data_IF_491867814350
#
_entry.id   IF_491867814350
#
_cell.length_a   1.000
_cell.length_b   1.000
_cell.length_c   1.000
_cell.angle_alpha   90.00
_cell.angle_beta   90.00
_cell.angle_gamma   90.00
#
_symmetry.space_group_name_H-M   'P 1'
#
loop_
_entity.id
_entity.type
_entity.pdbx_description
1 polymer ?
#
# COMPACT_ATOMS: atom_id res chain seq x y z
N UNK A 1 3.76 -19.14 -7.28
CA UNK A 1 2.75 -18.04 -7.29
C UNK A 1 2.29 -17.58 -6.14
N UNK A 2 2.45 -16.23 -5.37
CA UNK A 2 1.71 -15.98 -4.32
C UNK A 2 0.32 -16.08 -4.50
N UNK A 3 -0.45 -16.63 -3.10
CA UNK A 3 -2.01 -15.76 -3.43
C UNK A 3 -2.66 -14.52 -2.79
N UNK A 4 -4.01 -14.75 -3.61
CA UNK A 4 -4.52 -13.03 -3.60
C UNK A 4 -4.16 -12.51 -1.71
N UNK A 5 -4.23 -13.92 -1.10
CA UNK A 5 -4.41 -13.40 0.53
C UNK A 5 -2.70 -12.40 0.70
N UNK A 6 -1.93 -13.41 0.73
CA UNK A 6 -0.43 -13.71 0.57
C UNK A 6 0.17 -11.59 -0.07
N UNK A 7 -0.57 -11.92 -1.07
CA UNK A 7 -0.77 -10.28 -2.09
C UNK A 7 -1.04 -8.71 -1.14
N UNK A 8 -2.52 -9.10 -0.60
CA UNK A 8 -2.79 -8.29 0.44
C UNK A 8 -1.85 -7.90 1.50
N UNK A 9 -1.60 -8.79 1.76
CA UNK A 9 -0.55 -8.90 3.16
C UNK A 9 0.42 -8.11 2.97
N UNK A 10 0.79 -8.54 2.01
CA UNK A 10 2.17 -7.52 1.50
C UNK A 10 2.19 -6.13 1.36
N UNK A 11 1.08 -5.90 0.05
CA UNK A 11 0.73 -4.57 -0.50
C UNK A 11 0.32 -3.79 1.11
N UNK A 12 -0.55 -4.18 1.63
CA UNK A 12 -0.80 -3.45 3.24
C UNK A 12 0.21 -3.19 4.12
N UNK A 13 1.51 -4.11 4.28
CA UNK A 13 2.88 -3.94 4.63
C UNK A 13 3.87 -3.41 4.40
N UNK A 14 3.27 -2.75 2.56
CA UNK A 14 4.20 -1.92 1.43
C UNK A 14 3.82 -0.41 2.29
N UNK A 15 2.54 -0.23 2.41
CA UNK A 15 2.09 1.19 2.93
C UNK A 15 2.43 1.43 3.63
N UNK A 16 2.19 0.68 5.55
CA UNK A 16 2.38 0.90 6.60
C UNK A 16 3.96 1.45 6.84
N UNK A 17 5.16 0.51 5.95
CA UNK A 17 6.74 0.84 5.71
C UNK A 17 6.51 2.17 5.13
N UNK A 18 5.86 2.72 4.06
CA UNK A 18 5.86 3.94 3.78
C UNK A 18 5.46 5.03 4.45
N UNK A 19 4.43 4.65 5.27
CA UNK A 19 4.01 5.99 6.89
C UNK A 19 5.13 6.10 7.68
N UNK A 20 5.57 4.81 8.10
CA UNK A 20 6.62 5.27 8.70
C UNK A 20 7.85 5.79 8.09
N UNK A 21 8.00 5.53 7.16
CA UNK A 21 9.57 6.50 6.53
C UNK A 21 9.12 7.50 6.05
N UNK A 22 7.92 8.20 5.78
CA UNK A 22 7.33 9.68 6.00
C UNK A 22 7.44 10.20 7.01
N UNK A 23 7.00 9.29 8.06
CA UNK A 23 6.55 10.02 9.46
C UNK A 23 8.38 10.36 10.00
N UNK A 24 9.01 9.28 9.56
CA UNK A 24 10.47 9.23 10.08
C UNK A 24 11.74 10.59 9.12
N UNK A 25 10.78 10.40 8.16
CA UNK A 25 11.25 11.80 7.51
C UNK A 25 11.12 13.48 7.41
N UNK A 26 9.69 13.34 8.27
CA UNK A 26 9.49 14.44 8.53
C UNK A 26 10.00 14.65 10.46
N UNK A 27 10.41 14.11 10.60
CA UNK A 27 10.67 14.24 12.10
C UNK A 27 12.51 14.14 12.44
N UNK A 28 12.87 13.85 11.11
CA UNK A 28 14.72 13.72 10.78
C UNK A 28 15.23 15.12 11.26
N UNK A 29 16.89 15.20 11.70
CA UNK A 29 17.06 16.62 11.90
C UNK A 29 18.49 16.24 11.17
N UNK A 30 18.45 17.07 10.09
CA UNK A 30 17.56 18.13 9.29
C UNK A 30 16.55 17.18 9.07
N UNK A 31 14.76 18.06 8.67
CA UNK A 31 13.69 16.99 8.23
C UNK A 31 14.38 16.87 6.56
N UNK A 32 13.73 16.06 5.90
CA UNK A 32 13.42 16.06 4.94
C UNK A 32 13.02 16.57 4.12
N UNK A 33 13.86 17.18 2.68
CA UNK A 33 12.81 18.01 1.57
C UNK A 33 11.66 17.94 1.58
N UNK A 34 10.86 18.75 1.00
CA UNK A 34 9.51 18.96 1.15
C UNK A 34 9.23 17.82 -0.10
N UNK A 35 10.33 18.25 -1.48
CA UNK A 35 10.34 17.44 -2.68
C UNK A 35 10.70 15.35 -2.49
N UNK A 36 11.15 15.64 -1.33
CA UNK A 36 11.23 14.04 -1.28
C UNK A 36 9.73 13.91 -0.73
N UNK A 37 9.38 14.39 0.78
CA UNK A 37 8.14 14.11 1.09
C UNK A 37 7.23 13.70 0.38
N UNK A 38 6.99 15.10 -0.79
CA UNK A 38 5.68 14.88 -1.63
C UNK A 38 6.06 13.75 -3.06
N UNK A 39 7.40 13.16 -3.30
CA UNK A 39 7.06 12.10 -4.14
C UNK A 39 6.83 10.73 -3.08
N UNK A 40 7.03 10.64 -1.70
CA UNK A 40 6.70 10.07 -1.48
C UNK A 40 5.58 9.33 -0.59
N UNK A 41 4.76 9.96 -0.60
CA UNK A 41 3.66 10.69 -0.71
C UNK A 41 2.47 10.11 -1.77
N UNK A 42 2.91 10.34 -3.04
CA UNK A 42 2.78 10.14 -4.48
C UNK A 42 2.57 8.42 -4.29
N UNK A 43 3.99 7.80 -4.12
CA UNK A 43 4.06 6.39 -4.06
C UNK A 43 3.73 5.86 -2.55
N UNK A 44 2.81 6.36 -1.49
CA UNK A 44 1.71 5.87 -0.77
C UNK A 44 0.62 5.91 -1.15
N UNK A 45 0.15 7.08 -2.04
CA UNK A 45 -1.53 6.97 -2.90
C UNK A 45 -0.91 5.65 -4.02
N UNK A 46 0.17 5.63 -4.57
CA UNK A 46 0.22 4.60 -5.71
C UNK A 46 -0.30 3.33 -4.71
N UNK A 47 0.41 2.62 -3.49
CA UNK A 47 0.55 1.46 -2.75
C UNK A 47 -0.79 0.99 -2.46
N UNK A 48 -1.65 2.29 -1.74
CA UNK A 48 -3.14 2.58 -1.33
C UNK A 48 -3.96 1.53 -2.25
N UNK A 49 -3.33 2.36 -3.98
CA UNK A 49 -4.51 1.48 -4.87
C UNK A 49 -4.46 0.29 -5.11
N UNK A 50 -3.04 0.21 -4.80
CA UNK A 50 -2.63 -1.44 -5.04
C UNK A 50 -3.57 -2.43 -4.16
N UNK A 51 -3.68 -2.03 -2.64
CA UNK A 51 -4.61 -2.67 -2.12
C UNK A 51 -5.90 -2.76 -2.49
N UNK A 52 -6.54 -1.69 -2.63
CA UNK A 52 -7.74 -1.64 -3.08
C UNK A 52 -8.38 -2.71 -4.85
N UNK A 53 -6.64 -2.87 -5.10
CA UNK A 53 -7.23 -3.48 -6.73
C UNK A 53 -7.32 -4.72 -6.03
N UNK A 54 -6.41 -5.62 -4.75
CA UNK A 54 -6.25 -6.38 -4.79
C UNK A 54 -7.69 -7.38 -3.91
N UNK A 55 -8.34 -6.58 -3.04
CA UNK A 55 -9.12 -6.17 -2.17
C UNK A 55 -10.37 -6.89 -3.04
N UNK A 56 -10.43 -5.50 -4.37
CA UNK A 56 -11.43 -5.77 -4.99
C UNK A 56 -11.52 -7.32 -5.65
N UNK A 57 -10.10 -8.06 -6.17
CA UNK A 57 -10.37 -9.22 -7.30
C UNK A 57 -10.57 -10.28 -6.14
N UNK A 58 -10.15 -9.51 -4.79
CA UNK A 58 -10.79 -11.23 -3.70
C UNK A 58 -12.30 -11.69 -3.36
N UNK A 59 -12.80 -10.00 -3.75
CA UNK A 59 -14.09 -10.16 -3.30
C UNK A 59 -14.73 -10.63 -5.13
N UNK A 60 -14.29 -10.11 -5.91
CA UNK A 60 -14.78 -10.63 -6.75
C UNK A 60 -14.65 -12.24 -7.12
N UNK A 61 -13.94 -13.13 -6.88
CA UNK A 61 -13.58 -14.56 -6.78
C UNK A 61 -14.22 -14.74 -5.76
N UNK A 62 -14.55 -14.67 -4.77
CA UNK A 62 -15.78 -14.68 -3.42
C UNK A 62 -17.22 -14.92 -4.27
N UNK A 63 -17.16 -13.71 -5.46
CA UNK A 63 -18.74 -13.55 -5.46
C UNK A 63 -18.77 -14.73 -6.77
N UNK A 64 -17.91 -14.99 -7.57
CA UNK A 64 -17.99 -15.99 -8.18
C UNK A 64 -17.96 -17.37 -8.07
N UNK A 65 -17.23 -17.66 -6.50
CA UNK A 65 -17.47 -19.09 -5.95
C UNK A 65 -19.20 -18.95 -5.41
N UNK A 66 -19.39 -18.42 -4.92
CA UNK A 66 -20.94 -17.94 -4.27
C UNK A 66 -22.01 -18.37 -5.68
N UNK A 67 -21.62 -17.69 -6.67
CA UNK A 67 -22.41 -17.82 -7.73
C UNK A 67 -22.79 -19.56 -8.45
N UNK A 68 -21.53 -20.16 -8.38
CA UNK A 68 -21.77 -21.44 -8.76
C UNK A 68 -22.36 -22.54 -8.22
#
# INVERSE_FOLDING_TARGET
>A
MLSLRQMLDIAIGEVRSMDDLLRKGRMSKPPRPDMWIAQHERIRQHRLQVVKLIEAEIDRRKAEGEAA
#
